data_IF_644016073280
#
_entry.id   IF_644016073280
#
_cell.length_a   1.000
_cell.length_b   1.000
_cell.length_c   1.000
_cell.angle_alpha   90.00
_cell.angle_beta   90.00
_cell.angle_gamma   90.00
#
_symmetry.space_group_name_H-M   'P 1'
#
loop_
_entity.id
_entity.type
_entity.pdbx_description
1 polymer ?
#
# COMPACT_ATOMS: atom_id res chain seq x y z
N UNK A 1 -22.22 49.00 33.24
CA UNK A 1 -21.84 50.23 33.48
C UNK A 1 -22.41 51.39 33.22
N UNK A 2 -22.59 52.40 33.67
CA UNK A 2 -23.41 53.19 33.37
C UNK A 2 -22.93 54.42 33.25
N UNK A 3 -23.33 55.67 32.25
CA UNK A 3 -22.77 56.66 32.04
C UNK A 3 -23.61 58.05 31.33
N UNK A 4 -23.08 59.00 31.74
CA UNK A 4 -23.90 60.24 32.09
C UNK A 4 -24.16 60.60 30.55
N UNK A 5 -25.07 61.85 29.89
CA UNK A 5 -24.81 62.39 28.54
C UNK A 5 -23.10 62.78 27.81
N UNK A 6 -22.35 63.40 29.24
CA UNK A 6 -20.84 63.98 28.55
C UNK A 6 -20.23 62.59 28.46
N UNK A 7 -20.69 61.47 28.76
CA UNK A 7 -19.72 59.90 28.03
C UNK A 7 -19.21 59.55 29.31
N UNK A 8 -19.33 60.15 30.56
CA UNK A 8 -18.46 60.00 31.71
C UNK A 8 -19.11 58.89 32.53
N UNK A 9 -18.26 58.23 33.44
CA UNK A 9 -18.73 57.10 33.95
C UNK A 9 -19.19 57.05 35.53
N UNK A 10 -20.82 57.12 35.56
CA UNK A 10 -21.22 57.55 36.86
C UNK A 10 -21.29 56.06 37.85
N UNK A 11 -21.58 54.88 37.42
CA UNK A 11 -21.04 53.60 37.86
C UNK A 11 -20.87 52.47 37.26
N UNK A 12 -20.17 51.35 37.91
CA UNK A 12 -19.82 50.70 36.95
C UNK A 12 -19.64 49.40 38.15
N UNK A 13 -20.38 48.00 37.55
CA UNK A 13 -20.43 46.90 38.44
C UNK A 13 -19.18 46.06 38.57
N UNK A 14 -19.15 45.38 39.38
CA UNK A 14 -17.80 44.48 39.60
C UNK A 14 -17.16 43.92 38.31
N UNK A 15 -17.79 43.49 37.99
CA UNK A 15 -17.95 42.76 36.45
C UNK A 15 -17.31 43.67 35.20
N UNK A 16 -17.41 44.93 35.54
CA UNK A 16 -16.25 45.88 34.60
C UNK A 16 -15.15 45.85 35.24
N UNK A 17 -15.22 46.44 36.58
CA UNK A 17 -13.61 45.84 37.32
C UNK A 17 -12.96 44.78 36.55
N UNK A 18 -13.46 43.76 37.16
CA UNK A 18 -12.82 42.31 36.74
C UNK A 18 -12.04 42.23 34.92
N UNK A 19 -12.94 42.73 34.46
CA UNK A 19 -12.51 42.62 33.02
C UNK A 19 -12.18 43.96 32.28
N UNK A 20 -11.80 44.98 32.78
CA UNK A 20 -11.34 46.22 32.81
C UNK A 20 -9.39 46.58 33.70
N UNK A 21 -9.60 45.29 34.49
CA UNK A 21 -7.95 45.72 35.64
C UNK A 21 -8.31 46.86 36.22
N UNK A 22 -9.27 47.40 36.60
CA UNK A 22 -8.89 48.82 36.85
C UNK A 22 -10.21 49.06 37.75
N UNK A 23 -10.19 50.04 39.22
CA UNK A 23 -10.76 49.98 40.41
C UNK A 23 -12.21 50.75 40.04
N UNK A 24 -13.28 50.46 40.47
CA UNK A 24 -14.48 51.61 40.07
C UNK A 24 -13.71 53.06 40.83
N UNK A 25 -12.81 53.65 41.69
CA UNK A 25 -12.36 55.00 42.02
C UNK A 25 -11.52 55.26 40.76
N UNK A 26 -10.80 54.44 40.17
CA UNK A 26 -10.43 54.58 38.89
C UNK A 26 -11.00 55.46 37.65
N UNK A 27 -12.07 54.52 37.47
CA UNK A 27 -13.21 54.42 36.70
C UNK A 27 -14.26 55.68 36.61
N UNK A 28 -14.55 55.71 37.85
CA UNK A 28 -16.02 56.82 38.02
C UNK A 28 -15.17 58.25 37.23
N UNK A 29 -16.05 59.35 36.99
CA UNK A 29 -15.84 60.38 36.15
C UNK A 29 -15.03 60.35 35.00
N UNK A 30 -14.28 59.21 34.98
CA UNK A 30 -13.94 58.95 33.87
C UNK A 30 -14.63 58.84 32.63
N UNK A 31 -13.77 59.62 30.87
CA UNK A 31 -14.64 59.21 29.53
C UNK A 31 -14.29 57.84 29.08
N UNK A 32 -15.67 57.21 29.03
CA UNK A 32 -15.07 55.59 28.96
C UNK A 32 -14.82 55.16 27.51
N UNK A 33 -14.92 56.20 26.93
CA UNK A 33 -14.40 56.06 25.30
C UNK A 33 -13.13 56.30 24.96
N UNK A 34 -12.37 56.85 26.00
CA UNK A 34 -10.84 57.02 25.88
C UNK A 34 -10.04 56.16 26.76
N UNK A 35 -10.92 55.63 28.13
CA UNK A 35 -10.41 54.56 29.03
C UNK A 35 -10.20 53.25 28.15
N UNK A 36 -11.62 53.06 28.31
CA UNK A 36 -12.22 51.21 27.85
C UNK A 36 -12.32 51.13 26.63
N UNK A 37 -11.79 51.95 25.40
CA UNK A 37 -12.35 51.42 24.11
C UNK A 37 -11.13 51.41 23.13
N UNK A 38 -10.78 50.34 22.22
CA UNK A 38 -9.60 50.81 21.61
C UNK A 38 -9.62 52.06 20.71
N UNK A 39 -8.35 52.56 20.45
CA UNK A 39 -7.93 53.67 19.68
C UNK A 39 -8.94 53.40 18.15
N UNK A 40 -8.98 52.63 17.81
CA UNK A 40 -9.21 52.46 16.51
C UNK A 40 -10.95 52.35 16.63
N UNK A 41 -11.64 52.18 17.67
CA UNK A 41 -13.18 51.87 17.80
C UNK A 41 -13.50 53.50 18.10
N UNK A 42 -12.84 54.67 18.71
CA UNK A 42 -13.51 55.71 19.95
C UNK A 42 -14.12 56.46 18.69
N UNK A 43 -13.72 56.84 17.67
CA UNK A 43 -14.70 57.25 16.60
C UNK A 43 -16.01 57.12 16.62
N UNK A 44 -16.14 55.59 15.80
CA UNK A 44 -17.08 55.07 16.04
C UNK A 44 -18.23 55.08 17.57
N UNK A 45 -17.44 55.13 18.89
CA UNK A 45 -18.42 54.46 19.38
C UNK A 45 -18.59 56.09 20.14
N UNK A 46 -17.97 57.30 19.87
CA UNK A 46 -18.41 58.44 20.43
C UNK A 46 -19.87 59.05 19.88
N UNK A 47 -19.76 58.32 18.48
CA UNK A 47 -21.42 58.68 17.53
C UNK A 47 -22.41 57.86 18.50
N UNK A 48 -22.26 56.96 19.07
CA UNK A 48 -23.57 55.85 20.04
C UNK A 48 -23.11 57.01 21.29
N UNK A 49 -22.97 57.65 21.83
CA UNK A 49 -23.11 58.46 23.01
C UNK A 49 -23.83 60.24 22.69
N UNK A 50 -23.36 60.10 21.51
CA UNK A 50 -24.18 61.91 20.72
C UNK A 50 -25.35 61.64 20.53
N UNK A 51 -26.14 61.01 19.98
CA UNK A 51 -27.56 60.31 20.18
C UNK A 51 -28.43 60.62 21.21
N UNK A 52 -29.04 61.79 21.27
CA UNK A 52 -30.16 61.84 22.09
C UNK A 52 -31.01 60.98 22.74
N UNK A 53 -31.57 61.36 23.82
CA UNK A 53 -32.18 60.49 24.71
C UNK A 53 -33.22 59.94 23.58
N UNK A 54 -34.05 58.84 23.78
CA UNK A 54 -35.34 58.46 22.75
C UNK A 54 -34.99 57.66 21.43
N UNK A 55 -33.55 57.45 20.63
CA UNK A 55 -33.64 57.19 19.60
C UNK A 55 -33.28 55.35 20.24
N UNK A 56 -33.53 55.03 19.16
CA UNK A 56 -33.66 53.50 18.89
C UNK A 56 -32.48 52.61 19.28
N UNK A 57 -32.44 51.90 19.93
CA UNK A 57 -31.02 51.34 20.97
C UNK A 57 -31.34 50.22 20.85
N UNK A 58 -32.06 49.58 20.41
CA UNK A 58 -32.37 47.92 20.43
C UNK A 58 -31.70 47.17 20.09
N UNK A 59 -30.43 47.89 19.55
CA UNK A 59 -29.31 46.83 18.39
C UNK A 59 -28.28 46.51 19.64
N UNK A 60 -28.20 45.25 19.84
CA UNK A 60 -26.69 44.98 20.12
C UNK A 60 -25.29 44.90 19.20
N UNK A 61 -24.22 45.16 19.57
CA UNK A 61 -22.99 45.16 19.10
C UNK A 61 -21.74 44.64 19.38
N UNK A 62 -21.00 44.42 18.81
CA UNK A 62 -19.77 43.82 19.26
C UNK A 62 -18.72 44.39 18.92
N UNK A 63 -18.19 44.91 20.42
CA UNK A 63 -16.65 45.54 20.11
C UNK A 63 -15.93 45.33 21.32
N UNK A 64 -14.32 45.69 21.20
CA UNK A 64 -13.44 45.71 21.61
C UNK A 64 -13.56 46.46 23.50
N UNK A 65 -13.19 45.89 24.41
CA UNK A 65 -12.85 46.30 25.92
C UNK A 65 -11.80 46.37 26.32
N UNK A 66 -10.97 47.16 25.97
CA UNK A 66 -9.22 47.34 26.43
C UNK A 66 -9.04 47.56 27.99
N UNK A 67 -8.66 46.26 28.23
CA UNK A 67 -8.12 45.76 29.84
C UNK A 67 -7.02 46.98 29.80
N UNK A 68 -6.91 46.86 31.23
CA UNK A 68 -5.04 47.64 31.81
C UNK A 68 -3.89 47.28 31.56
N UNK A 69 -3.77 45.77 30.96
CA UNK A 69 -2.83 45.22 30.62
C UNK A 69 -2.66 45.31 29.23
N UNK A 70 -3.48 45.58 28.75
CA UNK A 70 -3.31 46.11 27.03
C UNK A 70 -4.10 44.91 26.11
N UNK A 71 -4.71 43.72 26.79
CA UNK A 71 -5.35 43.15 26.41
C UNK A 71 -7.01 43.65 25.65
N UNK A 72 -7.43 43.24 24.80
CA UNK A 72 -8.46 43.47 24.10
C UNK A 72 -10.07 42.03 24.81
N UNK A 73 -10.85 42.57 25.31
CA UNK A 73 -11.94 41.68 25.44
C UNK A 73 -12.58 41.90 24.30
N UNK A 74 -13.73 41.07 23.83
CA UNK A 74 -14.99 41.16 22.89
C UNK A 74 -16.30 41.28 23.64
N UNK A 75 -16.71 41.83 24.01
CA UNK A 75 -17.81 42.24 24.53
C UNK A 75 -19.26 43.19 23.47
N UNK A 76 -20.11 42.22 23.37
CA UNK A 76 -21.47 42.69 22.93
C UNK A 76 -22.13 43.43 23.93
N UNK A 77 -22.16 44.66 23.44
CA UNK A 77 -23.22 45.67 23.98
C UNK A 77 -24.05 45.91 24.18
N UNK A 78 -25.37 46.02 24.47
CA UNK A 78 -26.77 46.44 24.87
C UNK A 78 -26.52 47.59 25.55
N UNK A 79 -27.28 48.86 24.78
CA UNK A 79 -27.38 50.08 25.78
C UNK A 79 -28.78 50.60 25.64
N UNK A 80 -29.27 50.67 27.04
CA UNK A 80 -30.64 51.38 27.35
C UNK A 80 -30.54 53.12 28.31
N UNK A 81 -31.53 53.72 27.42
CA UNK A 81 -31.29 54.84 28.15
C UNK A 81 -32.64 54.94 29.36
N UNK A 82 -31.81 55.43 30.40
CA UNK A 82 -32.47 55.58 31.66
C UNK A 82 -33.05 56.85 31.67
N UNK A 83 -34.19 56.69 32.19
CA UNK A 83 -34.83 58.21 32.47
C UNK A 83 -34.83 58.47 34.32
N UNK A 84 -34.07 59.49 34.48
CA UNK A 84 -33.40 60.46 35.48
C UNK A 84 -35.19 61.07 36.13
N UNK A 85 -35.35 60.86 37.35
CA UNK A 85 -36.18 61.60 38.46
C UNK A 85 -36.31 63.18 37.95
N UNK A 86 -37.39 63.70 38.57
CA UNK A 86 -37.23 65.27 38.64
C UNK A 86 -35.85 66.25 39.49
N UNK A 87 -34.68 66.69 38.13
CA UNK A 87 -33.88 67.39 38.33
C UNK A 87 -32.75 66.30 38.14
N UNK A 88 -32.90 65.14 38.06
CA UNK A 88 -31.36 64.53 37.44
C UNK A 88 -31.31 64.03 35.91
N UNK A 89 -29.69 64.22 35.81
CA UNK A 89 -29.16 64.19 34.26
C UNK A 89 -30.01 62.99 33.29
N UNK A 90 -29.92 62.41 32.74
CA UNK A 90 -30.40 61.54 31.98
C UNK A 90 -28.96 60.89 31.88
N UNK A 91 -29.46 59.19 32.01
CA UNK A 91 -27.80 58.22 31.96
C UNK A 91 -28.44 57.17 31.34
N UNK A 92 -27.28 56.61 30.37
CA UNK A 92 -27.19 55.27 29.54
C UNK A 92 -26.77 54.08 30.20
N UNK A 93 -27.32 53.28 30.32
CA UNK A 93 -26.64 52.04 30.94
C UNK A 93 -26.49 51.14 29.52
N UNK A 94 -24.96 50.84 30.17
CA UNK A 94 -24.08 49.86 29.03
C UNK A 94 -24.02 48.63 29.74
N UNK A 95 -24.48 47.44 29.04
CA UNK A 95 -25.00 45.86 29.77
C UNK A 95 -23.79 45.55 28.46
N UNK A 96 -22.78 44.71 28.76
CA UNK A 96 -21.94 44.14 28.11
C UNK A 96 -21.65 42.54 28.70
N UNK A 97 -21.87 41.44 27.42
CA UNK A 97 -21.40 40.41 27.77
C UNK A 97 -20.43 40.08 27.03
N UNK A 98 -19.18 39.66 27.65
CA UNK A 98 -18.46 38.24 27.87
C UNK A 98 -18.15 37.71 26.47
N UNK A 99 -17.68 37.80 25.48
CA UNK A 99 -17.92 36.82 23.96
C UNK A 99 -16.14 36.26 23.87
N UNK A 100 -15.12 37.25 24.71
CA UNK A 100 -14.03 36.39 24.58
C UNK A 100 -13.20 35.21 24.64
N UNK A 101 -13.98 34.60 25.35
CA UNK A 101 -14.06 33.01 25.77
C UNK A 101 -14.59 31.99 25.02
N UNK A 102 -15.66 32.52 24.37
CA UNK A 102 -16.48 31.45 23.81
C UNK A 102 -15.82 31.14 21.88
N UNK A 103 -15.23 32.92 21.49
CA UNK A 103 -14.76 33.21 20.41
C UNK A 103 -13.37 32.06 20.04
N UNK A 104 -12.43 32.63 21.74
CA UNK A 104 -11.46 31.61 21.61
C UNK A 104 -11.61 30.01 21.75
N UNK A 105 -12.68 29.77 22.00
CA UNK A 105 -12.91 28.02 21.69
C UNK A 105 -13.21 27.63 20.07
N UNK A 106 -14.27 28.71 19.85
CA UNK A 106 -14.31 28.72 18.50
C UNK A 106 -13.46 28.55 17.52
N UNK A 107 -12.28 29.73 17.39
CA UNK A 107 -11.38 29.95 16.88
C UNK A 107 -10.04 28.62 16.84
N UNK A 108 -10.10 27.74 18.22
CA UNK A 108 -9.62 26.46 18.25
C UNK A 108 -9.89 25.78 17.62
N UNK A 109 -11.40 25.80 17.54
CA UNK A 109 -12.63 24.52 17.15
C UNK A 109 -11.62 24.94 15.44
N UNK A 110 -11.69 25.88 14.79
CA UNK A 110 -11.79 26.17 13.51
C UNK A 110 -10.09 25.69 13.51
N UNK A 111 -8.99 26.36 13.59
CA UNK A 111 -7.64 26.15 13.49
C UNK A 111 -7.39 24.09 13.75
N UNK A 112 -7.76 23.68 14.87
CA UNK A 112 -7.65 22.02 14.68
C UNK A 112 -8.74 21.21 13.52
N UNK A 113 -9.53 21.96 13.16
CA UNK A 113 -10.23 21.31 11.85
C UNK A 113 -9.61 21.58 10.57
N UNK A 114 -8.81 22.84 10.35
CA UNK A 114 -8.22 23.42 9.57
C UNK A 114 -6.80 22.41 9.26
N UNK A 115 -6.25 22.16 10.09
CA UNK A 115 -4.79 21.28 10.73
C UNK A 115 -5.29 19.75 10.72
N UNK A 116 -6.15 19.47 10.96
CA UNK A 116 -6.83 17.98 10.46
C UNK A 116 -6.66 18.07 8.81
N UNK A 117 -7.72 19.25 8.48
CA UNK A 117 -7.75 18.83 6.86
C UNK A 117 -6.65 18.96 6.09
N UNK A 118 -5.71 20.16 6.17
CA UNK A 118 -4.32 19.99 5.67
C UNK A 118 -3.39 18.62 5.75
N UNK A 119 -3.48 18.12 7.18
CA UNK A 119 -2.67 16.85 7.16
C UNK A 119 -3.58 15.77 5.92
N UNK A 120 -5.27 15.40 6.24
CA UNK A 120 -5.24 14.77 5.35
C UNK A 120 -5.18 15.11 3.68
N UNK A 121 -5.14 16.18 3.30
CA UNK A 121 -5.03 16.53 1.84
C UNK A 121 -3.37 16.52 1.66
N UNK A 122 -2.54 17.23 2.54
CA UNK A 122 -1.03 16.77 2.27
C UNK A 122 -0.41 15.00 2.54
N UNK A 123 -1.31 14.04 2.73
CA UNK A 123 -0.80 13.15 2.54
C UNK A 123 -0.55 12.16 1.61
N UNK A 124 0.82 11.68 1.65
CA UNK A 124 1.32 10.86 0.60
C UNK A 124 -0.09 10.00 -0.31
N UNK A 125 -0.54 8.77 0.51
CA UNK A 125 -1.19 7.97 0.12
C UNK A 125 -2.79 8.71 -0.26
N UNK A 126 -3.34 8.05 -0.96
CA UNK A 126 -4.66 7.93 -1.25
C UNK A 126 -5.99 7.87 -0.05
N UNK A 127 -6.18 8.28 0.59
CA UNK A 127 -7.17 8.86 1.49
C UNK A 127 -9.07 8.54 0.54
N UNK A 128 -9.75 7.57 1.57
CA UNK A 128 -10.73 7.92 0.75
C UNK A 128 -11.80 7.35 2.08
N UNK A 129 -13.02 8.50 2.62
CA UNK A 129 -14.43 7.59 3.61
C UNK A 129 -14.79 7.79 2.89
N UNK A 130 -16.53 6.88 3.88
CA UNK A 130 -17.39 6.27 3.50
C UNK A 130 -18.64 5.67 3.63
N UNK A 131 -19.72 5.87 3.66
CA UNK A 131 -21.01 5.35 5.01
C UNK A 131 -20.92 3.78 4.90
N UNK A 132 -21.90 3.45 6.00
CA UNK A 132 -22.19 2.03 6.06
C UNK A 132 -22.84 1.85 4.63
N UNK A 133 -22.92 2.58 3.71
CA UNK A 133 -24.02 2.37 2.60
C UNK A 133 -23.18 2.21 1.19
N UNK A 134 -21.64 2.11 1.56
CA UNK A 134 -20.52 2.38 0.32
C UNK A 134 -20.51 3.34 -0.06
N UNK A 135 -20.99 4.92 -0.07
CA UNK A 135 -21.33 6.15 -0.34
C UNK A 135 -20.07 6.91 -0.02
N UNK A 136 -19.28 7.37 -0.93
CA UNK A 136 -18.08 8.29 -0.63
C UNK A 136 -18.43 9.37 0.04
N UNK A 137 -17.73 9.95 0.70
CA UNK A 137 -17.92 11.32 1.66
C UNK A 137 -16.77 12.30 1.61
N UNK A 138 -15.79 11.62 1.90
CA UNK A 138 -14.60 12.86 1.58
C UNK A 138 -13.13 12.14 1.22
N UNK A 139 -12.56 12.43 0.58
CA UNK A 139 -11.55 12.09 -0.64
C UNK A 139 -10.08 12.93 -0.20
N UNK A 140 -9.11 12.88 -0.49
CA UNK A 140 -8.07 14.06 -0.40
C UNK A 140 -7.76 14.02 -1.85
N UNK A 141 -6.69 15.06 -2.05
CA UNK A 141 -6.11 15.28 -3.22
C UNK A 141 -5.33 14.11 -3.72
N UNK A 142 -4.21 13.15 -3.08
CA UNK A 142 -3.93 12.32 -3.41
C UNK A 142 -4.89 10.72 -4.16
N UNK A 143 -6.10 10.73 -3.15
CA UNK A 143 -6.97 9.98 -3.37
C UNK A 143 -7.46 10.58 -5.28
N UNK A 144 -8.13 11.54 -5.89
CA UNK A 144 -8.19 12.33 -6.98
C UNK A 144 -6.89 12.14 -7.78
N UNK A 145 -5.76 12.34 -7.50
CA UNK A 145 -4.61 12.11 -9.08
C UNK A 145 -4.61 10.50 -8.78
N UNK A 146 -4.46 9.84 -7.86
CA UNK A 146 -4.69 8.00 -7.64
C UNK A 146 -6.02 7.49 -9.14
N UNK A 147 -6.71 7.71 -8.84
CA UNK A 147 -8.15 7.45 -9.17
C UNK A 147 -8.61 7.76 -10.63
N UNK A 148 -8.07 9.37 -11.13
CA UNK A 148 -8.35 10.32 -11.99
C UNK A 148 -9.08 11.00 -12.12
N UNK A 149 -10.13 10.63 -11.39
CA UNK A 149 -11.84 11.47 -10.92
C UNK A 149 -11.52 12.60 -10.12
N UNK A 150 -12.36 14.13 -10.53
CA UNK A 150 -12.07 14.77 -9.77
C UNK A 150 -13.51 14.97 -8.71
N UNK A 151 -12.62 15.25 -6.58
CA UNK A 151 -13.40 14.88 -5.87
C UNK A 151 -15.00 15.47 -6.06
N UNK A 152 -15.80 16.24 -6.95
CA UNK A 152 -17.25 16.43 -7.09
C UNK A 152 -17.66 14.58 -7.91
N UNK A 153 -16.27 14.29 -8.99
CA UNK A 153 -17.31 12.90 -9.33
C UNK A 153 -17.69 11.97 -8.23
N UNK A 154 -16.61 11.59 -7.65
CA UNK A 154 -16.27 10.60 -6.65
C UNK A 154 -17.18 10.73 -5.23
N UNK A 155 -17.02 11.81 -4.77
CA UNK A 155 -17.85 12.34 -3.70
C UNK A 155 -19.61 11.89 -3.70
N UNK A 156 -20.41 11.27 -3.23
CA UNK A 156 -21.09 11.08 -3.33
C UNK A 156 -21.68 9.61 -4.05
N UNK A 157 -20.85 8.99 -4.84
CA UNK A 157 -21.30 7.73 -5.64
C UNK A 157 -20.39 7.05 -4.49
N UNK A 158 -21.04 5.66 -5.27
CA UNK A 158 -20.76 4.73 -4.53
C UNK A 158 -19.11 4.35 -4.53
N UNK A 159 -18.28 3.81 -3.81
CA UNK A 159 -16.82 3.82 -3.87
C UNK A 159 -16.57 2.47 -4.74
N UNK A 160 -17.66 1.43 -5.23
CA UNK A 160 -17.41 0.20 -6.38
C UNK A 160 -16.92 0.70 -7.46
N UNK A 161 -17.22 2.17 -7.63
CA UNK A 161 -16.48 2.53 -9.40
C UNK A 161 -15.56 2.42 -9.39
N UNK A 162 -14.16 2.44 -8.43
CA UNK A 162 -12.89 2.29 -8.09
C UNK A 162 -12.16 1.04 -8.22
N UNK A 163 -13.20 0.09 -8.58
CA UNK A 163 -12.64 -1.47 -8.60
C UNK A 163 -13.54 -2.27 -10.31
N UNK A 164 -12.90 -3.20 -10.26
CA UNK A 164 -13.32 -3.75 -11.97
C UNK A 164 -13.96 -4.58 -11.55
N UNK A 165 -15.09 -5.40 -12.26
CA UNK A 165 -15.48 -6.88 -12.22
C UNK A 165 -14.61 -7.66 -11.77
N UNK A 166 -15.24 -9.17 -11.03
CA UNK A 166 -16.70 -8.97 -10.65
C UNK A 166 -16.60 -8.08 -8.91
N UNK A 167 -15.56 -7.55 -9.02
CA UNK A 167 -15.28 -7.15 -7.51
C UNK A 167 -16.34 -5.98 -7.12
N UNK A 168 -16.12 -4.99 -8.65
CA UNK A 168 -17.59 -3.92 -8.42
C UNK A 168 -19.00 -4.16 -7.96
N UNK A 169 -19.50 -5.45 -8.55
CA UNK A 169 -21.10 -6.13 -8.37
C UNK A 169 -21.32 -6.84 -7.35
N UNK A 170 -20.01 -6.98 -6.24
CA UNK A 170 -19.83 -7.63 -5.13
C UNK A 170 -19.48 -6.96 -3.39
N UNK A 171 -19.32 -5.46 -4.09
CA UNK A 171 -18.76 -4.89 -2.85
C UNK A 171 -19.54 -4.45 -2.11
N UNK A 172 -20.87 -3.89 -1.86
CA UNK A 172 -22.24 -3.92 -1.11
C UNK A 172 -22.43 -5.24 -0.08
N UNK A 173 -22.42 -6.58 -1.03
CA UNK A 173 -22.61 -7.60 -0.39
C UNK A 173 -21.51 -7.54 1.06
N UNK A 174 -19.96 -7.72 0.30
CA UNK A 174 -19.29 -7.83 1.69
C UNK A 174 -19.31 -6.87 2.57
N UNK A 175 -19.43 -5.36 2.14
CA UNK A 175 -19.65 -4.27 3.56
C UNK A 175 -21.37 -4.68 4.38
N UNK A 176 -21.95 -5.34 3.85
CA UNK A 176 -23.50 -5.91 4.35
C UNK A 176 -23.01 -7.30 5.09
N UNK A 177 -22.09 -8.58 4.53
CA UNK A 177 -21.56 -9.54 5.36
C UNK A 177 -20.89 -8.94 6.64
N UNK A 178 -19.85 -8.12 6.74
CA UNK A 178 -18.96 -7.42 7.82
C UNK A 178 -20.15 -6.75 8.91
N UNK A 179 -21.02 -6.05 8.34
CA UNK A 179 -21.91 -5.29 9.50
C UNK A 179 -22.51 -6.97 9.94
N UNK A 180 -23.33 -7.58 9.38
CA UNK A 180 -23.80 -8.84 10.18
C UNK A 180 -23.19 -9.71 10.97
N UNK A 181 -21.98 -10.12 10.38
CA UNK A 181 -21.11 -11.06 11.18
C UNK A 181 -19.83 -10.79 12.06
N UNK A 182 -19.32 -9.31 11.62
CA UNK A 182 -18.70 -8.69 12.41
C UNK A 182 -16.97 -9.16 11.73
N UNK A 183 -17.13 -10.29 11.13
CA UNK A 183 -16.35 -10.87 10.43
C UNK A 183 -15.28 -9.87 9.57
N UNK A 184 -14.20 -9.49 10.05
CA UNK A 184 -12.95 -8.60 9.38
C UNK A 184 -12.15 -9.26 8.39
N UNK A 185 -12.41 -8.65 7.42
CA UNK A 185 -11.42 -9.61 5.53
C UNK A 185 -10.37 -8.69 5.36
N UNK A 186 -10.85 -6.87 5.18
CA UNK A 186 -9.47 -5.99 4.98
C UNK A 186 -9.46 -5.20 6.17
N UNK A 187 -10.51 -4.63 7.13
CA UNK A 187 -11.03 -4.03 8.10
C UNK A 187 -9.37 -4.37 9.03
N UNK A 188 -8.51 -3.32 9.37
CA UNK A 188 -7.20 -3.95 9.93
C UNK A 188 -6.36 -4.50 9.34
N UNK A 189 -6.29 -4.99 8.63
CA UNK A 189 -5.17 -5.78 7.86
C UNK A 189 -5.54 -5.74 6.07
N UNK A 190 -4.51 -4.86 6.65
CA UNK A 190 -3.98 -3.96 4.97
C UNK A 190 -3.63 -5.39 3.73
N UNK A 191 -4.20 -5.37 2.40
CA UNK A 191 -4.26 -6.58 1.66
C UNK A 191 -3.76 -5.78 -0.04
N UNK A 192 -3.01 -6.15 -0.73
CA UNK A 192 -3.06 -6.24 -1.74
C UNK A 192 -4.39 -6.53 -2.47
N UNK A 193 -4.88 -5.56 -3.77
CA UNK A 193 -6.02 -5.57 -4.00
C UNK A 193 -5.84 -4.97 -5.86
N UNK A 194 -6.61 -5.33 -6.72
CA UNK A 194 -6.92 -4.60 -8.00
C UNK A 194 -7.99 -3.28 -7.95
N UNK A 195 -7.38 -2.55 -8.52
CA UNK A 195 -8.26 -1.06 -8.24
C UNK A 195 -8.30 -0.77 -10.02
N UNK A 196 -9.52 0.40 -10.20
CA UNK A 196 -9.40 0.73 -11.83
C UNK A 196 -9.47 2.36 -11.69
N UNK A 197 -8.95 2.81 -12.77
CA UNK A 197 -8.71 4.54 -12.79
C UNK A 197 -10.38 4.51 -13.47
N UNK A 198 -10.53 5.64 -13.60
CA UNK A 198 -11.32 6.27 -14.46
C UNK A 198 -11.43 6.37 -16.39
N UNK A 199 -10.01 6.18 -16.53
CA UNK A 199 -9.80 5.47 -17.92
C UNK A 199 -10.00 4.37 -18.17
N UNK A 200 -10.59 3.60 -17.07
CA UNK A 200 -10.30 1.62 -17.15
C UNK A 200 -9.30 1.43 -16.94
N UNK A 201 -8.43 2.29 -16.65
CA UNK A 201 -6.67 1.39 -16.45
C UNK A 201 -7.24 0.64 -14.83
N UNK A 202 -6.49 -0.75 -14.99
CA UNK A 202 -6.80 -1.74 -13.98
C UNK A 202 -5.14 -1.61 -13.27
N UNK A 203 -5.13 -1.25 -11.75
CA UNK A 203 -4.04 -1.23 -11.02
C UNK A 203 -4.02 -2.04 -10.02
N UNK A 204 -2.87 -2.49 -9.26
CA UNK A 204 -2.42 -3.16 -7.85
C UNK A 204 -2.61 -2.02 -7.41
N UNK A 205 -2.92 -2.19 -5.78
CA UNK A 205 -3.03 -1.23 -4.55
C UNK A 205 -3.08 -2.27 -3.33
N UNK A 206 -2.32 -1.70 -2.27
CA UNK A 206 -2.43 -1.99 -1.06
C UNK A 206 -3.45 -1.06 -0.42
N UNK A 207 -4.49 -2.15 -0.07
CA UNK A 207 -5.54 -0.74 0.46
C UNK A 207 -5.82 -1.11 2.47
N UNK A 208 -6.05 -0.81 3.20
CA UNK A 208 -6.32 -0.79 4.18
C UNK A 208 -7.11 0.04 4.72
N UNK A 209 -8.14 -0.73 5.34
CA UNK A 209 -9.54 -0.14 5.36
C UNK A 209 -9.52 0.12 7.29
N UNK A 210 -9.75 1.28 8.10
CA UNK A 210 -10.37 1.51 9.20
C UNK A 210 -11.73 2.03 9.67
N UNK A 211 -12.09 1.90 10.73
CA UNK A 211 -13.76 1.84 10.87
C UNK A 211 -13.83 2.79 12.45
N UNK A 212 -14.51 3.84 12.37
CA UNK A 212 -14.69 4.65 13.59
C UNK A 212 -16.26 4.68 13.43
N UNK A 213 -16.49 5.41 14.91
CA UNK A 213 -18.23 6.16 14.96
C UNK A 213 -17.86 7.45 15.72
N UNK A 214 -18.38 7.93 14.89
CA UNK A 214 -18.67 9.59 14.77
C UNK A 214 -19.75 9.47 16.00
N UNK A 215 -19.23 10.88 16.73
CA UNK A 215 -20.51 11.48 18.10
C UNK A 215 -21.59 10.90 17.58
N UNK A 216 -22.14 11.42 16.70
CA UNK A 216 -23.46 11.70 15.99
C UNK A 216 -24.13 9.86 15.82
N UNK A 217 -23.08 9.07 16.64
CA UNK A 217 -23.39 7.46 15.83
C UNK A 217 -23.67 7.04 14.72
N UNK A 218 -23.26 7.94 13.25
CA UNK A 218 -22.67 7.54 11.96
C UNK A 218 -21.58 6.77 12.11
N UNK A 219 -21.36 5.46 11.53
CA UNK A 219 -19.67 4.60 10.89
C UNK A 219 -19.88 5.14 10.36
N UNK A 220 -18.54 5.20 9.64
CA UNK A 220 -17.44 5.66 9.18
C UNK A 220 -16.34 4.82 8.53
N UNK A 221 -16.07 4.75 7.41
CA UNK A 221 -14.71 3.49 7.29
C UNK A 221 -13.76 4.40 6.00
N UNK A 222 -12.76 4.16 6.38
CA UNK A 222 -11.81 4.96 6.22
C UNK A 222 -10.89 4.20 5.36
N UNK A 223 -10.40 4.21 3.98
CA UNK A 223 -9.42 3.43 2.80
C UNK A 223 -8.40 4.46 3.33
N UNK A 224 -7.12 3.82 3.17
CA UNK A 224 -6.13 4.54 2.98
C UNK A 224 -5.86 3.05 1.78
N UNK A 225 -4.74 3.85 0.66
CA UNK A 225 -4.68 2.88 -0.36
C UNK A 225 -3.19 3.87 -1.12
N UNK A 226 -2.35 2.81 -1.18
CA UNK A 226 -1.05 2.73 -1.83
C UNK A 226 -0.82 2.23 -3.02
N UNK A 227 -0.51 3.39 -4.13
CA UNK A 227 -0.10 1.99 -5.53
C UNK A 227 1.03 1.60 -5.61
N UNK A 228 1.08 0.56 -5.79
CA UNK A 228 1.93 -0.47 -6.10
C UNK A 228 2.49 -0.89 -7.18
N UNK A 229 1.73 0.02 -8.64
CA UNK A 229 2.42 -0.43 -9.58
C UNK A 229 4.20 -0.34 -9.73
N UNK A 230 4.51 0.62 -9.75
CA UNK A 230 5.77 1.34 -9.96
C UNK A 230 6.58 0.12 -9.09
N UNK A 231 6.28 -0.11 -7.75
CA UNK A 231 7.30 -1.45 -7.12
C UNK A 231 7.32 -3.10 -8.23
N UNK A 232 5.64 -3.19 -8.72
CA UNK A 232 5.48 -4.51 -9.34
C UNK A 232 6.39 -4.57 -10.46
N UNK A 233 6.10 -3.32 -11.30
CA UNK A 233 7.19 -3.29 -12.20
C UNK A 233 8.65 -3.31 -12.14
N UNK A 234 8.65 -2.93 -11.27
CA UNK A 234 10.71 -3.09 -10.46
C UNK A 234 10.95 -4.49 -10.41
N UNK A 235 9.80 -5.30 -9.54
CA UNK A 235 10.25 -6.40 -9.12
C UNK A 235 9.74 -7.42 -10.19
N UNK A 236 9.23 -7.37 -11.65
CA UNK A 236 9.28 -7.84 -12.56
C UNK A 236 11.01 -7.27 -13.61
N UNK A 237 11.23 -6.19 -13.47
CA UNK A 237 12.39 -6.07 -14.62
C UNK A 237 13.96 -6.88 -13.50
N UNK A 238 13.68 -6.82 -12.53
CA UNK A 238 14.63 -7.44 -11.88
C UNK A 238 14.58 -8.92 -11.86
N UNK A 239 13.53 -9.74 -12.16
CA UNK A 239 13.54 -11.13 -12.29
C UNK A 239 13.58 -10.97 -13.96
N UNK A 240 13.35 -10.00 -14.66
CA UNK A 240 13.91 -10.38 -16.23
C UNK A 240 15.30 -10.08 -16.27
N UNK A 241 16.04 -9.21 -15.87
CA UNK A 241 17.29 -8.96 -15.70
C UNK A 241 17.86 -10.20 -15.25
N UNK A 242 17.50 -10.67 -14.11
CA UNK A 242 17.95 -11.70 -13.55
C UNK A 242 18.16 -12.87 -14.39
N UNK A 243 17.35 -13.33 -15.39
CA UNK A 243 17.00 -14.44 -16.14
C UNK A 243 17.53 -14.36 -17.35
N UNK A 244 17.85 -12.63 -17.70
CA UNK A 244 19.01 -12.76 -18.51
C UNK A 244 20.33 -13.17 -18.58
N UNK A 245 20.75 -12.62 -17.60
CA UNK A 245 22.05 -12.76 -16.65
C UNK A 245 22.35 -14.46 -16.79
N UNK A 246 21.35 -14.81 -15.78
CA UNK A 246 21.78 -16.96 -16.09
C UNK A 246 21.76 -17.49 -17.45
N UNK A 247 20.92 -16.70 -18.37
CA UNK A 247 21.24 -17.20 -19.48
C UNK A 247 22.12 -16.71 -20.41
N UNK A 248 23.05 -15.64 -19.53
CA UNK A 248 24.35 -15.26 -20.59
C UNK A 248 25.34 -16.09 -19.90
N UNK A 249 25.56 -15.92 -18.43
CA UNK A 249 26.40 -17.32 -17.71
C UNK A 249 26.18 -18.37 -18.22
N UNK A 250 24.94 -18.80 -18.39
CA UNK A 250 24.82 -20.30 -19.29
C UNK A 250 25.34 -20.32 -20.13
N UNK A 251 25.42 -19.11 -21.39
CA UNK A 251 26.27 -19.89 -22.37
C UNK A 251 27.71 -19.40 -22.36
N UNK A 252 28.43 -18.64 -21.44
CA UNK A 252 30.07 -18.45 -21.05
C UNK A 252 30.52 -19.70 -20.81
N UNK A 253 29.51 -20.14 -19.93
CA UNK A 253 30.23 -21.73 -19.60
C UNK A 253 30.48 -22.51 -20.38
N UNK A 254 29.64 -22.47 -21.35
CA UNK A 254 29.23 -23.62 -22.67
C UNK A 254 30.05 -23.75 -23.15
N UNK A 255 30.20 -21.90 -24.02
CA UNK A 255 31.08 -21.71 -25.01
C UNK A 255 32.79 -21.67 -24.75
N UNK A 256 32.96 -21.30 -23.33
CA UNK A 256 34.26 -20.97 -23.33
C UNK A 256 34.76 -21.84 -22.09
N UNK A 257 34.24 -22.14 -21.30
CA UNK A 257 34.50 -23.30 -20.04
C UNK A 257 34.92 -24.92 -20.65
N UNK A 258 33.32 -24.73 -20.66
CA UNK A 258 33.62 -26.51 -21.47
C UNK A 258 34.10 -26.47 -22.43
N UNK A 259 34.31 -25.66 -23.86
CA UNK A 259 35.45 -25.74 -24.90
C UNK A 259 36.99 -25.98 -24.03
N UNK A 260 37.30 -25.33 -23.68
CA UNK A 260 38.40 -25.17 -22.80
C UNK A 260 38.93 -26.56 -22.25
N UNK A 261 37.95 -26.91 -21.56
CA UNK A 261 38.27 -28.25 -20.51
C UNK A 261 38.02 -29.47 -21.53
N UNK A 262 37.37 -29.39 -22.79
CA UNK A 262 37.31 -30.56 -23.58
C UNK A 262 38.25 -30.60 -24.19
N UNK A 263 39.13 -29.64 -24.60
CA UNK A 263 40.53 -29.15 -25.35
C UNK A 263 41.80 -29.65 -24.39
N UNK A 264 41.85 -29.57 -23.16
CA UNK A 264 42.74 -29.79 -22.29
C UNK A 264 42.73 -31.66 -21.89
N UNK A 265 41.00 -31.82 -21.58
CA UNK A 265 40.78 -33.34 -21.78
C UNK A 265 41.31 -34.16 -22.61
N UNK A 266 41.23 -33.82 -24.08
CA UNK A 266 41.82 -34.69 -25.08
C UNK A 266 43.17 -34.29 -25.40
N UNK A 267 44.13 -33.77 -24.56
CA UNK A 267 45.69 -33.51 -24.99
C UNK A 267 46.02 -34.24 -23.54
N UNK A 268 45.77 -33.90 -22.74
CA UNK A 268 45.61 -34.91 -21.27
C UNK A 268 45.56 -36.68 -21.60
N UNK A 269 44.57 -36.75 -22.24
CA UNK A 269 43.90 -38.20 -22.66
C UNK A 269 45.29 -38.86 -24.00
N UNK A 270 45.70 -38.19 -24.92
CA UNK A 270 46.88 -38.51 -26.01
C UNK A 270 47.88 -38.71 -25.15
N UNK A 271 48.30 -37.61 -24.18
CA UNK A 271 49.42 -37.62 -24.00
C UNK A 271 49.62 -38.83 -22.73
N UNK A 272 48.64 -39.35 -21.80
CA UNK A 272 48.33 -40.46 -21.08
C UNK A 272 48.71 -41.55 -22.01
N UNK A 273 48.36 -41.93 -23.55
CA UNK A 273 48.14 -42.54 -24.03
C UNK A 273 49.64 -43.33 -24.52
N UNK A 274 50.01 -42.10 -24.84
CA UNK A 274 51.76 -42.16 -25.34
C UNK A 274 52.60 -42.70 -24.10
N UNK A 275 52.23 -42.31 -22.56
CA UNK A 275 53.01 -42.84 -21.27
C UNK A 275 52.56 -44.07 -20.97
N UNK A 276 51.50 -44.32 -21.37
CA UNK A 276 51.16 -45.76 -21.23
C UNK A 276 51.52 -46.36 -22.02
N UNK A 277 52.22 -46.54 -23.29
CA UNK A 277 52.45 -47.37 -24.10
C UNK A 277 54.16 -47.27 -24.08
N UNK A 278 54.73 -46.74 -23.66
CA UNK A 278 56.23 -46.43 -23.00
C UNK A 278 56.72 -46.67 -22.07
N UNK A 279 55.04 -47.55 -21.01
CA UNK A 279 55.46 -47.69 -19.25
C UNK A 279 56.08 -46.61 -18.65
N UNK A 280 55.68 -46.12 -18.74
CA UNK A 280 56.37 -44.92 -17.81
C UNK A 280 55.62 -44.85 -16.27
N UNK A 281 56.82 -44.60 -15.47
CA UNK A 281 55.87 -44.24 -14.26
C UNK A 281 54.92 -42.95 -14.17
N UNK A 282 54.85 -42.41 -14.32
CA UNK A 282 53.66 -40.88 -14.41
C UNK A 282 52.72 -41.50 -15.11
N UNK A 283 52.58 -42.38 -16.21
CA UNK A 283 50.69 -42.80 -16.70
C UNK A 283 49.93 -42.69 -15.64
N UNK A 284 50.37 -43.48 -14.62
CA UNK A 284 48.78 -43.16 -13.30
C UNK A 284 48.42 -41.85 -13.00
N UNK A 285 49.85 -40.81 -12.83
CA UNK A 285 49.28 -39.53 -12.32
C UNK A 285 48.73 -38.67 -13.27
N UNK A 286 48.62 -38.84 -14.81
CA UNK A 286 48.52 -38.52 -15.94
C UNK A 286 46.84 -39.18 -16.30
N UNK A 287 46.27 -39.84 -15.92
CA UNK A 287 45.21 -40.33 -15.82
C UNK A 287 44.38 -40.21 -14.79
N UNK A 288 45.19 -39.65 -13.57
CA UNK A 288 44.11 -39.24 -12.75
C UNK A 288 44.05 -37.91 -12.62
N UNK A 289 44.91 -37.03 -13.85
CA UNK A 289 44.62 -35.69 -14.20
C UNK A 289 43.15 -35.61 -15.09
N UNK A 290 43.45 -36.74 -16.23
CA UNK A 290 42.07 -37.27 -17.47
C UNK A 290 41.10 -37.33 -16.46
N UNK A 291 41.06 -37.63 -15.58
CA UNK A 291 39.77 -38.17 -14.91
C UNK A 291 38.78 -36.69 -14.04
N UNK A 292 40.13 -35.72 -13.48
CA UNK A 292 39.79 -34.98 -12.69
C UNK A 292 39.16 -33.60 -13.96
N UNK A 293 39.49 -33.83 -15.13
CA UNK A 293 39.31 -32.78 -16.49
C UNK A 293 37.81 -33.13 -16.73
N UNK A 294 37.67 -34.70 -17.15
CA UNK A 294 36.31 -35.09 -17.43
C UNK A 294 35.85 -34.85 -16.21
N UNK A 295 35.90 -35.12 -14.68
CA UNK A 295 34.63 -34.61 -14.02
C UNK A 295 34.46 -33.51 -13.90
N UNK A 296 35.38 -32.66 -14.11
CA UNK A 296 34.98 -30.97 -14.18
C UNK A 296 34.12 -30.64 -15.09
N UNK A 297 34.35 -31.17 -16.58
CA UNK A 297 33.85 -30.68 -17.69
C UNK A 297 32.53 -31.24 -17.68
N UNK A 298 32.53 -32.44 -16.93
CA UNK A 298 30.56 -33.22 -16.80
C UNK A 298 29.91 -31.91 -15.93
N UNK A 299 30.65 -31.32 -14.72
CA UNK A 299 29.96 -30.33 -13.78
C UNK A 299 29.72 -29.28 -14.48
N UNK A 300 30.57 -28.78 -15.45
CA UNK A 300 30.39 -27.31 -16.20
C UNK A 300 29.41 -27.26 -16.86
N UNK A 301 29.14 -28.99 -17.24
CA UNK A 301 27.97 -29.00 -18.97
C UNK A 301 26.53 -28.63 -17.82
N UNK A 302 26.61 -29.61 -17.04
CA UNK A 302 25.30 -29.52 -15.92
C UNK A 302 25.07 -28.22 -15.09
N UNK A 303 25.66 -27.31 -14.97
CA UNK A 303 26.05 -26.13 -14.00
C UNK A 303 25.41 -24.88 -15.51
N UNK A 304 25.89 -25.18 -16.73
CA UNK A 304 25.58 -24.82 -17.90
C UNK A 304 24.18 -24.77 -18.43
N UNK A 305 23.48 -26.27 -17.95
CA UNK A 305 21.86 -26.63 -18.29
C UNK A 305 21.18 -26.13 -17.44
N UNK A 306 21.82 -25.77 -16.03
CA UNK A 306 21.10 -25.82 -14.58
C UNK A 306 20.12 -24.05 -14.87
N UNK A 307 21.74 -22.93 -16.20
CA UNK A 307 21.51 -21.51 -16.08
C UNK A 307 20.66 -21.60 -16.93
N UNK A 308 21.19 -22.23 -18.31
CA UNK A 308 20.72 -22.25 -19.42
C UNK A 308 20.27 -23.46 -20.31
N UNK A 309 19.06 -24.07 -20.58
CA UNK A 309 18.52 -25.17 -20.87
C UNK A 309 19.04 -24.62 -22.33
N UNK A 310 20.19 -24.92 -22.65
CA UNK A 310 20.70 -25.37 -23.95
C UNK A 310 19.94 -26.64 -24.45
N UNK A 311 19.08 -26.34 -25.25
CA UNK A 311 18.35 -27.64 -26.34
C UNK A 311 17.38 -28.23 -25.34
N UNK A 312 15.85 -28.05 -26.43
CA UNK A 312 14.93 -28.53 -26.01
C UNK A 312 14.79 -29.87 -27.51
N UNK A 313 15.94 -29.11 -28.43
CA UNK A 313 15.55 -29.68 -29.94
C UNK A 313 15.20 -30.95 -30.23
N UNK A 314 16.29 -31.88 -29.37
CA UNK A 314 15.95 -33.08 -29.91
C UNK A 314 15.26 -34.38 -28.65
N UNK A 315 14.72 -34.01 -27.76
CA UNK A 315 14.18 -35.43 -27.03
C UNK A 315 13.06 -34.35 -26.02
N UNK A 316 12.57 -32.85 -26.49
CA UNK A 316 11.53 -31.91 -25.90
C UNK A 316 11.16 -32.24 -24.30
N UNK A 317 10.37 -31.44 -24.05
CA UNK A 317 10.08 -31.42 -22.49
C UNK A 317 10.05 -32.77 -21.22
N UNK A 318 9.82 -33.70 -22.10
CA UNK A 318 9.50 -34.80 -21.34
C UNK A 318 10.58 -35.21 -20.79
N UNK A 319 11.82 -35.47 -21.58
CA UNK A 319 13.02 -35.88 -21.82
C UNK A 319 13.41 -35.04 -20.82
N UNK A 320 13.75 -33.78 -20.93
CA UNK A 320 14.45 -33.01 -19.54
C UNK A 320 13.65 -33.06 -18.49
N UNK A 321 12.25 -33.09 -18.34
CA UNK A 321 11.61 -33.38 -16.96
C UNK A 321 11.91 -35.00 -16.42
N UNK A 322 12.16 -35.57 -17.08
CA UNK A 322 12.72 -37.01 -16.98
C UNK A 322 14.19 -36.95 -16.50
N UNK A 323 14.87 -36.38 -17.18
CA UNK A 323 16.69 -36.26 -16.74
C UNK A 323 16.63 -35.27 -15.30
N UNK A 324 15.63 -34.43 -15.16
CA UNK A 324 15.70 -33.59 -13.86
C UNK A 324 15.27 -34.42 -12.71
N UNK A 325 14.16 -35.78 -12.93
CA UNK A 325 13.84 -36.28 -12.16
C UNK A 325 14.96 -37.23 -11.21
N UNK A 326 15.58 -37.83 -12.64
CA UNK A 326 16.98 -38.98 -12.10
C UNK A 326 17.40 -38.17 -11.58
N UNK A 327 18.56 -36.77 -11.62
CA UNK A 327 19.58 -36.28 -11.35
C UNK A 327 19.18 -35.77 -9.96
N UNK A 328 17.82 -35.51 -9.56
CA UNK A 328 17.04 -34.92 -8.39
C UNK A 328 17.43 -36.05 -6.96
N UNK A 329 16.61 -37.18 -8.36
CA UNK A 329 17.21 -38.81 -7.12
C UNK A 329 18.57 -39.12 -6.38
N UNK A 330 19.17 -38.96 -7.61
CA UNK A 330 20.85 -38.99 -7.42
C UNK A 330 21.48 -38.39 -6.28
N UNK A 331 21.14 -37.11 -6.47
CA UNK A 331 21.97 -35.94 -5.82
C UNK A 331 21.44 -36.27 -4.30
N UNK A 332 20.19 -35.84 -4.18
CA UNK A 332 19.42 -35.99 -2.92
C UNK A 332 18.95 -37.27 -2.53
N UNK A 333 19.46 -38.25 -3.08
CA UNK A 333 19.09 -39.77 -2.52
C UNK A 333 17.35 -39.54 -2.08
N UNK A 334 16.56 -39.01 -2.98
CA UNK A 334 15.37 -38.55 -2.61
C UNK A 334 13.99 -39.63 -3.76
N UNK A 335 13.32 -40.27 -3.45
CA UNK A 335 12.61 -40.79 -4.53
C UNK A 335 11.90 -39.65 -5.11
N UNK A 336 12.55 -39.42 -6.37
CA UNK A 336 11.64 -38.40 -7.59
C UNK A 336 11.59 -39.01 -8.70
N UNK A 337 10.46 -38.80 -9.28
CA UNK A 337 10.07 -39.57 -10.22
C UNK A 337 8.78 -38.71 -11.17
N UNK A 338 9.31 -38.74 -12.99
CA UNK A 338 8.11 -38.00 -13.46
C UNK A 338 7.45 -39.05 -14.37
N UNK A 339 6.30 -38.69 -14.65
CA UNK A 339 5.18 -39.58 -15.06
C UNK A 339 4.37 -38.60 -16.00
N UNK A 340 3.81 -39.18 -17.30
CA UNK A 340 2.69 -38.71 -17.93
C UNK A 340 2.15 -39.55 -18.74
N UNK A 341 0.89 -39.38 -18.56
CA UNK A 341 -0.11 -40.33 -19.06
C UNK A 341 -0.18 -40.59 -20.49
N UNK A 342 -0.03 -39.65 -21.52
CA UNK A 342 0.44 -40.01 -22.79
C UNK A 342 1.37 -38.69 -23.09
N UNK A 343 2.08 -39.03 -24.49
CA UNK A 343 3.01 -38.13 -25.01
C UNK A 343 2.58 -36.91 -25.20
N UNK A 344 3.03 -35.43 -24.58
CA UNK A 344 2.74 -35.06 -24.47
C UNK A 344 4.08 -33.71 -25.42
N UNK A 345 3.54 -33.24 -26.38
CA UNK A 345 4.50 -32.25 -27.58
C UNK A 345 3.98 -31.12 -27.12
N UNK A 346 5.06 -30.04 -27.24
CA UNK A 346 4.80 -28.79 -27.38
C UNK A 346 6.12 -28.15 -28.17
N UNK A 347 5.41 -27.70 -29.50
CA UNK A 347 5.84 -27.36 -30.62
C UNK A 347 6.76 -26.10 -30.20
N UNK A 348 5.74 -24.97 -29.32
CA UNK A 348 7.03 -23.77 -28.84
C UNK A 348 7.64 -23.84 -27.82
N UNK A 349 9.36 -23.68 -28.05
CA UNK A 349 10.41 -24.12 -27.55
C UNK A 349 10.16 -23.08 -26.39
N UNK A 350 9.48 -21.78 -26.09
CA UNK A 350 9.64 -20.93 -25.13
C UNK A 350 8.81 -21.66 -24.16
N UNK A 351 7.75 -22.13 -24.83
CA UNK A 351 6.78 -22.81 -23.57
C UNK A 351 7.25 -24.25 -23.24
N UNK A 352 8.07 -24.93 -23.60
CA UNK A 352 8.50 -26.31 -22.53
C UNK A 352 9.82 -25.61 -22.17
N UNK A 353 10.54 -24.57 -22.55
CA UNK A 353 11.59 -24.02 -21.27
C UNK A 353 11.11 -23.51 -20.15
N UNK A 354 9.98 -22.26 -20.37
CA UNK A 354 9.39 -22.01 -19.44
C UNK A 354 8.56 -23.20 -17.98
N UNK A 355 8.09 -24.04 -18.51
CA UNK A 355 7.75 -24.86 -17.97
C UNK A 355 8.36 -26.00 -17.46
N UNK A 356 9.98 -26.37 -17.63
CA UNK A 356 10.95 -26.62 -17.41
C UNK A 356 11.62 -26.00 -16.27
N UNK A 357 11.71 -25.31 -16.21
CA UNK A 357 12.01 -24.01 -14.98
C UNK A 357 11.20 -23.95 -14.43
N UNK A 358 9.88 -23.72 -14.40
CA UNK A 358 8.74 -23.69 -13.39
C UNK A 358 8.89 -24.83 -12.69
N UNK A 359 9.00 -26.61 -13.08
CA UNK A 359 9.53 -27.67 -12.44
C UNK A 359 10.82 -27.65 -11.96
N UNK A 360 11.48 -26.98 -12.25
CA UNK A 360 13.40 -26.83 -11.54
C UNK A 360 12.83 -26.03 -10.48
N UNK A 361 12.71 -25.47 -10.37
CA UNK A 361 12.23 -24.02 -9.15
C UNK A 361 11.29 -25.22 -7.95
N UNK A 362 10.06 -25.52 -8.56
CA UNK A 362 9.53 -26.01 -7.92
C UNK A 362 10.29 -27.35 -7.16
N UNK A 363 10.78 -28.21 -7.39
CA UNK A 363 11.82 -29.30 -6.75
C UNK A 363 12.92 -28.93 -6.27
N UNK A 364 13.77 -27.83 -6.66
CA UNK A 364 14.26 -27.70 -5.87
C UNK A 364 14.04 -26.76 -4.45
N UNK A 365 12.63 -26.22 -4.76
CA UNK A 365 12.32 -25.70 -3.32
C UNK A 365 11.54 -27.10 -2.59
N UNK A 366 11.29 -27.94 -3.02
CA UNK A 366 11.13 -29.19 -2.15
C UNK A 366 12.19 -30.01 -1.50
N UNK A 367 13.24 -29.65 -2.28
CA UNK A 367 14.83 -30.34 -1.66
C UNK A 367 15.27 -29.63 -0.90
N UNK A 368 15.19 -28.03 -0.44
CA UNK A 368 15.81 -27.07 -0.19
C UNK A 368 14.47 -26.85 1.38
N UNK A 369 13.39 -27.24 1.44
CA UNK A 369 12.81 -26.65 2.10
C UNK A 369 11.29 -27.54 2.78
N UNK A 370 11.19 -28.30 2.15
CA UNK A 370 10.48 -29.86 2.60
C UNK A 370 10.64 -30.71 3.15
N UNK A 371 12.08 -31.01 3.57
CA UNK A 371 12.56 -32.05 4.20
C UNK A 371 11.68 -33.26 3.54
N UNK A 372 10.86 -33.75 2.15
CA UNK A 372 10.75 -34.50 1.47
C UNK A 372 11.30 -35.65 1.28
N UNK A 373 10.84 -36.84 1.64
CA UNK A 373 11.02 -38.05 0.97
C UNK A 373 10.83 -38.52 -0.24
N UNK A 374 9.51 -37.96 -1.15
CA UNK A 374 9.56 -38.17 -2.18
C UNK A 374 8.96 -36.92 -3.03
N UNK A 375 9.03 -36.99 -4.18
CA UNK A 375 8.86 -35.56 -5.11
C UNK A 375 8.30 -36.44 -6.56
N UNK A 376 7.32 -36.04 -6.51
CA UNK A 376 6.50 -36.27 -8.21
C UNK A 376 6.74 -35.43 -8.86
N UNK A 377 7.24 -35.75 -10.50
CA UNK A 377 6.72 -34.52 -11.04
C UNK A 377 5.75 -34.92 -12.43
N UNK A 378 4.20 -34.67 -12.75
CA UNK A 378 3.20 -35.22 -13.66
C UNK A 378 3.60 -34.28 -14.87
N UNK A 379 3.26 -34.72 -15.99
CA UNK A 379 2.88 -33.33 -17.16
C UNK A 379 1.80 -34.32 -17.86
N UNK A 380 0.52 -33.27 -17.91
CA UNK A 380 -0.85 -34.08 -19.07
C UNK A 380 -0.95 -33.30 -20.04
N UNK A 381 -0.97 -33.57 -21.26
CA UNK A 381 -2.19 -32.43 -22.05
C UNK A 381 -3.88 -32.86 -21.69
N UNK A 382 -4.51 -31.83 -21.67
CA UNK A 382 -5.82 -31.52 -21.85
C UNK A 382 -6.29 -30.88 -22.97
N UNK A 383 -6.75 -31.19 -23.59
CA UNK A 383 -7.56 -30.27 -25.14
C UNK A 383 -6.52 -29.03 -25.59
N UNK A 384 -6.70 -28.04 -25.17
CA UNK A 384 -6.39 -26.57 -25.35
C UNK A 384 -5.64 -26.54 -24.04
N UNK A 385 -5.09 -26.91 -23.15
CA UNK A 385 -3.71 -26.92 -22.22
C UNK A 385 -3.02 -27.76 -21.82
N UNK A 386 -1.88 -27.45 -21.41
CA UNK A 386 -0.98 -28.46 -20.54
C UNK A 386 -0.85 -27.93 -19.18
N UNK A 387 -1.32 -28.86 -18.51
CA UNK A 387 -0.94 -29.06 -17.11
C UNK A 387 0.31 -29.66 -16.16
N UNK A 388 0.93 -28.87 -15.71
CA UNK A 388 2.28 -29.76 -14.94
C UNK A 388 1.82 -29.69 -13.51
N UNK A 389 1.83 -30.86 -13.26
CA UNK A 389 2.08 -30.89 -11.64
C UNK A 389 3.20 -31.53 -10.70
N UNK A 390 3.70 -30.70 -9.84
CA UNK A 390 4.80 -30.97 -8.86
C UNK A 390 4.41 -31.43 -7.25
N UNK A 391 4.82 -32.32 -7.00
CA UNK A 391 4.24 -32.69 -5.74
C UNK A 391 5.45 -33.24 -4.36
N UNK A 392 5.37 -32.81 -3.62
CA UNK A 392 6.45 -33.29 -2.53
C UNK A 392 5.50 -33.90 -1.69
N UNK A 393 5.88 -34.23 -0.30
CA UNK A 393 5.80 -34.79 0.60
C UNK A 393 6.13 -34.52 2.07
N UNK A 394 6.73 -33.36 2.09
CA UNK A 394 7.58 -32.96 3.23
C UNK A 394 6.33 -32.02 4.31
N UNK A 395 6.89 -31.17 4.52
CA UNK A 395 6.34 -30.47 5.49
C UNK A 395 5.42 -29.09 5.43
N UNK A 396 5.39 -29.08 3.96
CA UNK A 396 4.29 -28.15 2.95
C UNK A 396 4.85 -27.05 3.28
N UNK A 397 3.86 -25.73 2.75
CA UNK A 397 3.89 -24.43 2.98
C UNK A 397 3.11 -23.77 4.14
N UNK A 398 3.60 -23.17 5.00
CA UNK A 398 2.75 -22.32 6.21
C UNK A 398 1.65 -21.57 5.29
N UNK A 399 0.25 -21.75 5.96
CA UNK A 399 -0.77 -21.15 5.12
C UNK A 399 -0.59 -19.74 4.89
N UNK A 400 -0.12 -19.21 3.54
CA UNK A 400 -0.45 -18.34 2.91
C UNK A 400 -1.62 -17.78 2.26
N UNK A 401 -2.81 -17.62 2.91
CA UNK A 401 -4.02 -17.35 2.66
C UNK A 401 -3.91 -15.65 2.13
N UNK A 402 -2.61 -15.00 1.92
CA UNK A 402 -2.63 -13.86 1.86
C UNK A 402 -1.61 -13.24 0.35
N UNK A 403 -1.94 -12.79 -0.65
CA UNK A 403 -0.90 -12.55 -1.93
C UNK A 403 0.00 -10.99 -1.21
N UNK A 404 0.86 -11.46 -1.05
CA UNK A 404 2.37 -10.29 -0.79
C UNK A 404 2.84 -9.92 -0.30
N UNK A 405 2.66 -11.11 1.06
CA UNK A 405 3.14 -10.91 2.62
C UNK A 405 4.05 -12.36 2.62
N UNK A 406 5.19 -12.78 2.58
CA UNK A 406 6.45 -14.05 2.26
C UNK A 406 6.32 -14.43 1.36
N UNK A 407 6.08 -14.41 0.14
CA UNK A 407 5.99 -15.19 -1.06
C UNK A 407 7.77 -15.09 -1.62
N UNK A 408 8.15 -15.91 -1.49
CA UNK A 408 9.73 -15.99 -1.62
C UNK A 408 10.14 -15.74 -2.97
N UNK A 409 11.63 -15.35 -3.23
CA UNK A 409 11.58 -15.19 -4.90
C UNK A 409 11.31 -16.36 -5.92
N UNK A 410 11.31 -17.67 -5.22
CA UNK A 410 11.05 -18.55 -6.28
C UNK A 410 9.50 -18.62 -6.62
N UNK A 411 8.50 -18.64 -5.78
CA UNK A 411 7.12 -18.02 -6.05
C UNK A 411 6.80 -17.42 -6.51
N UNK A 412 7.65 -16.24 -6.90
CA UNK A 412 7.28 -15.01 -7.81
C UNK A 412 7.88 -15.36 -9.35
N UNK A 413 8.84 -15.98 -9.41
CA UNK A 413 9.59 -16.21 -10.63
C UNK A 413 8.54 -17.09 -10.93
N UNK A 414 8.65 -18.69 -10.53
CA UNK A 414 7.36 -19.49 -11.09
C UNK A 414 5.81 -18.48 -11.28
N UNK A 415 5.54 -18.02 -10.71
CA UNK A 415 4.29 -17.20 -11.17
C UNK A 415 4.21 -15.95 -12.22
N UNK A 416 5.35 -15.54 -12.67
CA UNK A 416 5.95 -14.49 -13.64
C UNK A 416 6.37 -15.43 -15.02
N UNK A 417 7.14 -16.56 -14.59
CA UNK A 417 6.96 -17.49 -16.37
C UNK A 417 5.82 -18.02 -16.54
N UNK A 418 4.85 -18.43 -15.14
CA UNK A 418 3.63 -18.97 -15.92
C UNK A 418 2.45 -17.50 -16.55
N UNK A 419 2.65 -16.85 -15.96
CA UNK A 419 1.88 -15.37 -16.41
C UNK A 419 2.08 -15.12 -18.16
N UNK A 420 3.46 -14.96 -18.18
CA UNK A 420 3.98 -14.48 -19.20
C UNK A 420 3.94 -15.62 -20.22
N UNK A 421 3.06 -17.07 -20.63
CA UNK A 421 2.58 -18.02 -21.25
C UNK A 421 0.91 -17.73 -21.21
N UNK A 422 1.04 -16.81 -20.58
CA UNK A 422 -1.22 -17.05 -20.59
C UNK A 422 -1.26 -17.87 -19.48
N UNK A 423 -0.39 -18.40 -18.76
CA UNK A 423 -1.18 -19.85 -17.70
C UNK A 423 -1.00 -19.05 -16.67
N UNK A 424 -1.80 -20.45 -15.72
CA UNK A 424 -1.73 -20.07 -14.05
C UNK A 424 -0.93 -20.46 -13.12
N UNK A 425 -0.59 -20.30 -12.33
CA UNK A 425 0.67 -21.15 -11.52
C UNK A 425 -0.66 -21.07 -10.16
N UNK A 426 -0.69 -22.21 -9.20
CA UNK A 426 -1.29 -22.57 -8.07
C UNK A 426 -0.51 -23.43 -7.22
N UNK A 427 -0.11 -22.99 -5.91
CA UNK A 427 0.18 -23.21 -4.82
C UNK A 427 -0.05 -23.73 -3.70
N UNK A 428 -0.45 -25.12 -3.24
CA UNK A 428 -1.91 -25.45 -2.33
C UNK A 428 -0.92 -26.40 -1.40
N UNK A 429 -1.14 -26.43 0.07
CA UNK A 429 -1.10 -27.75 0.59
C UNK A 429 -1.80 -28.89 0.05
N UNK A 430 -0.52 -30.10 0.14
CA UNK A 430 -1.09 -31.10 0.11
C UNK A 430 -2.42 -32.45 0.67
N UNK A 431 -2.72 -32.98 0.37
CA UNK A 431 -3.68 -33.32 1.17
C UNK A 431 -3.24 -34.52 2.36
N UNK A 432 -2.17 -34.80 1.58
CA UNK A 432 -1.63 -36.30 2.64
C UNK A 432 -0.36 -35.58 3.28
N UNK A 433 -0.19 -34.14 3.34
CA UNK A 433 1.40 -33.29 3.78
C UNK A 433 2.28 -32.88 2.37
N UNK A 434 2.94 -32.40 2.70
CA UNK A 434 3.83 -31.64 1.27
C UNK A 434 3.14 -30.53 0.67
N UNK A 435 3.49 -30.03 -0.45
CA UNK A 435 3.33 -28.93 -1.27
C UNK A 435 2.49 -29.81 -2.72
N UNK A 436 2.09 -28.89 -2.97
CA UNK A 436 1.31 -29.09 -4.86
C UNK A 436 1.62 -28.06 -5.54
N UNK A 437 2.44 -27.84 -6.50
CA UNK A 437 2.52 -27.16 -7.04
C UNK A 437 1.96 -27.27 -8.84
N UNK A 438 0.76 -26.42 -9.31
CA UNK A 438 0.30 -27.17 -10.11
C UNK A 438 0.41 -25.73 -11.31
N UNK A 439 0.72 -26.13 -12.34
CA UNK A 439 1.22 -24.93 -13.60
C UNK A 439 -0.04 -25.52 -14.85
N UNK A 440 -0.74 -24.53 -15.32
CA UNK A 440 -1.72 -24.85 -16.54
C UNK A 440 -1.22 -23.74 -17.27
N UNK A 441 -1.21 -23.94 -18.81
CA UNK A 441 -0.73 -22.94 -19.83
C UNK A 441 -2.20 -23.39 -20.94
N UNK A 442 -2.18 -22.33 -21.37
CA UNK A 442 -3.50 -22.86 -22.83
C UNK A 442 -2.47 -22.99 -23.94
N UNK A 443 -2.72 -24.15 -24.85
CA UNK A 443 -1.69 -24.03 -26.05
C UNK A 443 -2.75 -23.26 -27.31
N UNK A 444 -2.05 -22.82 -27.79
CA UNK A 444 -2.67 -22.01 -29.14
C UNK A 444 -2.80 -23.60 -30.52
N UNK A 445 -4.03 -23.41 -30.49
CA UNK A 445 -3.88 -24.00 -31.67
C UNK A 445 -3.02 -23.56 -32.82
N UNK A 446 -2.44 -24.52 -33.49
CA UNK A 446 -1.31 -24.27 -34.89
C UNK A 446 -2.04 -23.94 -36.18
#
# INVERSE_FOLDING_TARGET
MEVNAAGQIVWVSRAVELLSGRTTEELRCQDWVDLLVPEAEREATRKVCRGGVGRDRSKSHVKGLLARDGSVRSIEWTHADVESGEGELPSILCIGRDLSELQAAQNKVLEAQQRTGAVLETAVNAIITMSETCIIETVNSAAVRLFGYSADEMIGQNVSILMPQPFRGQHDQYVHSYLSTGVKKIIGIGREVIAMRKDGSVFPIDLSVGEAVLPCGKRIFTGIIRDLTERKNLEEQLLHISEQEQHRIGRDIHDDLCQQLAAIGCLAKVAYQSLLQSGHADADALQEIVTLVTQANVCAREMSRGLNPVVLDSGGLMAALQQLAQTTARIYQIDCKFTSDAPVSIADNQVAVQLYRIAQEAVANAVKHSRATKISIQLRRRDFQVEMRIKDNGTGIPDHSVPGRGTGMGLLTMSHRARTLNGRLSVEPGKKGGTVVTCIIPLSDS
#
